data_IF_699986890685
#
_entry.id   IF_699986890685
#
_cell.length_a   1.000
_cell.length_b   1.000
_cell.length_c   1.000
_cell.angle_alpha   90.00
_cell.angle_beta   90.00
_cell.angle_gamma   90.00
#
_symmetry.space_group_name_H-M   'P 1'
#
loop_
_entity.id
_entity.type
_entity.pdbx_description
1 polymer ?
#
# COMPACT_ATOMS: atom_id res chain seq x y z
N UNK A 1 -32.36 0.53 39.41
CA UNK A 1 -31.59 1.54 38.53
C UNK A 1 -30.70 1.22 37.51
N UNK A 2 -31.37 0.73 36.38
CA UNK A 2 -31.19 -0.18 35.43
C UNK A 2 -30.27 0.86 33.78
N UNK A 3 -28.93 0.90 33.68
CA UNK A 3 -28.43 0.99 32.37
C UNK A 3 -27.55 0.18 31.90
N UNK A 4 -28.14 -0.78 30.89
CA UNK A 4 -27.40 -1.98 30.13
C UNK A 4 -27.34 -0.85 29.12
N UNK A 5 -25.49 -1.07 28.88
CA UNK A 5 -25.38 -0.16 27.41
C UNK A 5 -23.97 -1.53 27.20
N UNK A 6 -24.33 -2.60 26.18
CA UNK A 6 -23.53 -3.18 25.34
C UNK A 6 -23.03 -2.39 24.05
N UNK A 7 -21.93 -1.76 24.55
CA UNK A 7 -21.54 -1.10 23.31
C UNK A 7 -20.80 -2.17 22.15
N UNK A 8 -21.26 -2.50 21.40
CA UNK A 8 -20.89 -2.87 19.97
C UNK A 8 -19.90 -2.30 19.48
N UNK A 9 -18.89 -2.82 19.41
CA UNK A 9 -17.68 -2.53 18.68
C UNK A 9 -18.41 -2.07 16.77
N UNK A 10 -17.82 -0.64 16.46
CA UNK A 10 -18.61 -0.27 15.49
C UNK A 10 -17.01 -0.10 14.39
N UNK A 11 -16.92 -1.13 14.12
CA UNK A 11 -15.60 -0.90 13.00
C UNK A 11 -15.82 -0.31 12.05
N UNK A 12 -14.94 0.72 12.16
CA UNK A 12 -15.50 2.19 11.23
C UNK A 12 -14.41 1.61 10.65
N UNK A 13 -15.41 0.91 8.89
CA UNK A 13 -14.40 0.91 7.72
C UNK A 13 -13.91 2.12 7.08
N UNK A 14 -12.38 2.70 7.24
CA UNK A 14 -12.39 4.16 6.78
C UNK A 14 -12.67 4.36 5.03
N UNK A 15 -13.02 4.89 4.86
CA UNK A 15 -13.29 5.09 3.34
C UNK A 15 -12.27 6.23 2.74
N UNK A 16 -11.69 6.91 3.43
CA UNK A 16 -11.32 8.12 2.78
C UNK A 16 -9.75 7.44 2.47
N UNK A 17 -9.32 6.26 3.27
CA UNK A 17 -7.72 5.72 3.13
C UNK A 17 -8.01 5.01 1.65
N UNK A 18 -9.00 4.25 1.39
CA UNK A 18 -9.35 3.76 0.20
C UNK A 18 -8.97 4.40 -1.29
N UNK A 19 -10.01 5.62 -0.82
CA UNK A 19 -9.93 6.75 -1.64
C UNK A 19 -9.14 7.44 -2.11
N UNK A 20 -7.97 7.85 -0.95
CA UNK A 20 -6.88 8.16 -1.15
C UNK A 20 -5.48 7.55 -2.27
N UNK A 21 -5.81 6.15 -1.55
CA UNK A 21 -4.82 4.90 -2.06
C UNK A 21 -5.74 4.61 -3.90
N UNK A 22 -6.46 4.83 -4.10
CA UNK A 22 -7.55 4.58 -5.72
C UNK A 22 -6.92 6.26 -6.17
N UNK A 23 -6.96 7.21 -5.79
CA UNK A 23 -6.52 8.20 -6.74
C UNK A 23 -4.75 8.72 -6.81
N UNK A 24 -3.96 7.79 -5.27
CA UNK A 24 -2.78 7.73 -5.86
C UNK A 24 -1.91 7.16 -7.19
N UNK A 25 -3.04 5.71 -7.07
CA UNK A 25 -2.67 4.98 -8.10
C UNK A 25 -2.72 5.12 -9.89
N UNK A 26 -3.84 5.82 -9.71
CA UNK A 26 -4.16 6.70 -11.25
C UNK A 26 -3.03 7.56 -11.28
N UNK A 27 -2.81 8.73 -10.40
CA UNK A 27 -1.47 9.70 -10.71
C UNK A 27 -0.32 9.15 -10.79
N UNK A 28 0.39 8.05 -10.36
CA UNK A 28 1.02 7.19 -10.27
C UNK A 28 1.41 6.48 -11.68
N UNK A 29 -0.31 6.54 -12.47
CA UNK A 29 -0.38 5.47 -13.55
C UNK A 29 0.22 6.69 -14.86
N UNK A 30 -0.39 7.89 -14.40
CA UNK A 30 -0.61 8.99 -15.57
C UNK A 30 0.90 9.28 -15.78
N UNK A 31 1.68 9.38 -14.90
CA UNK A 31 3.06 9.93 -14.95
C UNK A 31 3.84 9.13 -14.14
N UNK A 32 4.86 8.06 -15.30
CA UNK A 32 5.66 6.96 -14.84
C UNK A 32 6.65 7.84 -13.88
N UNK A 33 7.42 9.10 -14.57
CA UNK A 33 8.52 9.72 -14.08
C UNK A 33 8.50 10.07 -12.58
N UNK A 34 7.42 10.41 -11.80
CA UNK A 34 6.97 10.91 -10.70
C UNK A 34 6.15 9.92 -9.84
N UNK A 35 6.74 8.47 -10.46
CA UNK A 35 5.84 7.16 -9.51
C UNK A 35 7.57 6.85 -9.56
N UNK A 36 8.78 7.27 -10.37
CA UNK A 36 9.83 6.77 -10.24
C UNK A 36 10.77 7.86 -8.71
N UNK A 37 9.85 8.85 -8.78
CA UNK A 37 10.68 10.00 -8.05
C UNK A 37 10.13 9.71 -6.76
N UNK A 38 8.39 9.31 -6.61
CA UNK A 38 7.81 9.28 -5.40
C UNK A 38 8.27 7.68 -4.57
N UNK A 39 8.74 6.44 -5.32
CA UNK A 39 9.18 5.49 -4.71
C UNK A 39 10.64 5.81 -4.35
N UNK A 40 11.68 6.82 -4.74
CA UNK A 40 12.56 6.98 -4.41
C UNK A 40 12.53 7.91 -3.29
N UNK A 41 11.89 9.17 -2.78
CA UNK A 41 11.83 9.24 -1.95
C UNK A 41 11.55 8.78 -0.46
N UNK A 42 10.55 7.70 -1.18
CA UNK A 42 9.71 6.60 0.43
C UNK A 42 11.03 5.70 0.67
N UNK A 43 12.01 5.65 -0.52
CA UNK A 43 13.38 4.82 -0.34
C UNK A 43 14.41 5.85 0.68
N UNK A 44 14.63 6.63 0.39
CA UNK A 44 15.76 7.73 1.29
C UNK A 44 14.70 7.73 2.85
N UNK A 45 13.60 7.65 3.07
CA UNK A 45 12.79 7.54 4.57
C UNK A 45 13.29 6.49 4.91
N UNK A 46 13.57 5.06 4.58
CA UNK A 46 13.37 3.97 4.21
C UNK A 46 13.84 3.27 6.18
N UNK A 47 14.48 4.26 6.28
CA UNK A 47 15.50 4.32 7.99
C UNK A 47 14.41 5.09 9.16
N UNK A 48 13.95 5.61 8.60
CA UNK A 48 13.00 6.21 10.05
C UNK A 48 11.76 5.67 10.13
N UNK A 49 11.44 6.22 11.32
CA UNK A 49 10.60 5.45 12.55
C UNK A 49 9.55 5.60 11.21
N UNK A 50 8.92 3.77 11.03
CA UNK A 50 7.48 4.07 10.12
C UNK A 50 8.28 3.91 8.81
N UNK A 51 9.48 4.25 8.17
CA UNK A 51 10.32 4.21 7.44
C UNK A 51 9.33 3.18 6.09
N UNK A 52 10.06 2.06 6.98
CA UNK A 52 10.04 0.79 5.97
C UNK A 52 8.10 0.59 5.89
N UNK A 53 7.48 0.85 6.60
CA UNK A 53 5.85 0.76 6.11
C UNK A 53 6.09 1.64 4.89
N UNK A 54 5.83 2.78 5.09
CA UNK A 54 5.73 3.97 4.08
C UNK A 54 6.38 3.40 2.87
N UNK A 55 7.66 2.62 2.42
CA UNK A 55 8.37 2.41 1.43
C UNK A 55 7.23 1.55 0.82
N UNK A 56 6.54 0.23 1.97
CA UNK A 56 5.73 -0.79 0.89
C UNK A 56 4.49 -0.70 0.33
N UNK A 57 4.22 0.94 1.61
CA UNK A 57 2.83 1.05 0.68
C UNK A 57 3.21 1.71 -0.57
N UNK A 58 4.33 2.61 -0.77
CA UNK A 58 4.01 3.47 -1.92
C UNK A 58 4.46 2.40 -3.15
N UNK A 59 5.48 1.75 -2.87
CA UNK A 59 5.90 0.25 -3.51
C UNK A 59 4.75 -0.53 -3.93
N UNK A 60 3.99 -1.09 -3.34
CA UNK A 60 2.19 -1.52 -3.51
C UNK A 60 1.86 -0.73 -4.80
N UNK A 61 1.27 1.11 -4.79
CA UNK A 61 0.60 1.90 -5.14
C UNK A 61 1.57 1.95 -6.09
N UNK A 62 2.88 2.15 -6.77
CA UNK A 62 3.42 1.76 -8.08
C UNK A 62 3.66 0.54 -8.68
N UNK A 63 3.28 -0.50 -7.91
CA UNK A 63 3.32 -2.05 -8.99
C UNK A 63 1.67 -2.13 -9.25
N UNK A 64 0.84 -1.65 -8.81
CA UNK A 64 -0.72 -1.51 -8.72
C UNK A 64 -0.73 -0.28 -9.98
N UNK A 65 -0.15 0.99 -10.18
CA UNK A 65 -0.31 2.00 -11.51
C UNK A 65 0.28 0.83 -12.63
N UNK A 66 1.62 0.15 -12.25
CA UNK A 66 2.06 -0.96 -13.58
C UNK A 66 1.52 -2.38 -13.77
N UNK A 67 0.39 -2.17 -13.48
CA UNK A 67 -0.31 -3.49 -14.28
C UNK A 67 -0.72 -4.49 -13.03
N UNK A 68 -0.42 -4.24 -12.13
CA UNK A 68 -0.28 -4.30 -10.49
C UNK A 68 1.02 -6.12 -10.49
N UNK A 69 0.45 -6.90 -9.22
CA UNK A 69 1.15 -8.04 -8.93
C UNK A 69 2.22 -8.85 -9.81
N UNK A 70 1.00 -9.02 -10.74
CA UNK A 70 0.84 -10.08 -12.01
C UNK A 70 1.93 -9.84 -12.79
N UNK A 71 1.81 -8.62 -13.75
CA UNK A 71 2.67 -7.44 -14.45
C UNK A 71 3.86 -7.68 -13.83
N UNK A 72 4.25 -7.24 -12.48
CA UNK A 72 5.46 -7.01 -11.96
C UNK A 72 6.28 -8.60 -11.44
N UNK A 73 5.62 -9.44 -10.97
CA UNK A 73 6.25 -10.83 -11.11
C UNK A 73 7.29 -11.58 -12.66
N UNK A 74 6.08 -10.68 -13.82
CA UNK A 74 6.38 -10.86 -15.45
C UNK A 74 7.48 -10.16 -15.79
N UNK A 75 7.67 -9.10 -14.62
CA UNK A 75 8.83 -8.08 -15.40
C UNK A 75 10.00 -8.23 -14.57
N UNK A 76 9.82 -8.16 -13.25
CA UNK A 76 11.45 -9.11 -12.42
C UNK A 76 11.85 -10.08 -12.07
N UNK A 77 11.07 -11.37 -12.78
CA UNK A 77 11.08 -12.14 -12.40
C UNK A 77 11.12 -13.18 -10.98
N UNK A 78 10.80 -12.01 -10.14
CA UNK A 78 10.77 -12.35 -8.84
C UNK A 78 9.55 -13.54 -8.56
N UNK A 79 9.54 -14.49 -7.64
CA UNK A 79 8.03 -15.38 -7.93
C UNK A 79 6.93 -14.38 -7.38
N UNK A 80 5.78 -14.65 -7.71
CA UNK A 80 4.39 -14.33 -7.20
C UNK A 80 4.33 -14.08 -5.94
N UNK A 81 4.60 -15.42 -5.45
CA UNK A 81 4.48 -15.82 -4.13
C UNK A 81 5.34 -14.85 -2.54
N UNK A 82 6.55 -14.60 -3.30
CA UNK A 82 7.10 -13.47 -2.95
C UNK A 82 6.84 -12.02 -2.88
N UNK A 83 6.06 -11.61 -3.56
CA UNK A 83 5.75 -10.67 -4.00
C UNK A 83 4.52 -10.08 -3.46
N UNK A 84 3.49 -11.73 -3.65
CA UNK A 84 2.56 -11.44 -2.19
C UNK A 84 2.40 -11.59 -0.91
N UNK A 85 3.60 -11.79 -0.54
CA UNK A 85 3.91 -12.05 1.03
C UNK A 85 4.64 -10.48 1.32
N UNK A 86 5.26 -9.93 0.58
CA UNK A 86 5.62 -8.90 1.25
C UNK A 86 4.77 -7.60 1.14
N UNK A 87 3.54 -7.31 -0.20
CA UNK A 87 2.73 -6.81 -0.07
C UNK A 87 1.40 -7.10 0.49
N UNK A 88 0.88 -7.92 1.58
CA UNK A 88 -0.33 -8.48 1.84
C UNK A 88 -0.56 -7.41 2.86
N UNK A 89 -1.98 -7.08 2.92
CA UNK A 89 -2.32 -6.14 3.80
C UNK A 89 -2.39 -6.84 5.32
N UNK A 90 -2.10 -8.16 5.24
CA UNK A 90 -1.81 -8.61 6.83
C UNK A 90 -0.63 -9.51 6.84
N UNK A 91 0.46 -8.61 5.37
CA UNK A 91 2.11 -9.13 6.17
C UNK A 91 2.49 -8.34 6.95
N UNK A 92 2.42 -8.47 8.47
CA UNK A 92 3.35 -7.90 8.86
C UNK A 92 4.14 -9.45 10.00
N UNK A 93 5.27 -9.33 10.07
CA UNK A 93 5.89 -9.89 10.81
C UNK A 93 5.81 -9.70 12.43
#
# INVERSE_FOLDING_TARGET
MAYDENVKSQKNHYPAAVEHNAAMIEELRADPDYANAYLASALEEINEPGGLGGFLVALRQVIEARGGISEAARKSGLARQSIYRALSPNGNP
#
